data_IF_486983673242
#
_entry.id   IF_486983673242
#
_cell.length_a   1.000
_cell.length_b   1.000
_cell.length_c   1.000
_cell.angle_alpha   90.00
_cell.angle_beta   90.00
_cell.angle_gamma   90.00
#
_symmetry.space_group_name_H-M   'P 1'
#
loop_
_entity.id
_entity.type
_entity.pdbx_description
1 polymer ?
#
# COMPACT_ATOMS: atom_id res chain seq x y z
N UNK A 1 3.44 12.47 6.74
CA UNK A 1 1.80 11.70 5.86
C UNK A 1 1.20 12.74 6.13
N UNK A 2 0.30 13.00 5.45
CA UNK A 2 -1.08 14.13 5.58
C UNK A 2 -1.77 13.66 6.93
N UNK A 3 -2.63 14.65 7.35
CA UNK A 3 -3.17 14.61 8.55
C UNK A 3 -4.25 14.58 8.32
N UNK A 4 -5.03 15.47 7.39
CA UNK A 4 -6.42 16.04 7.39
C UNK A 4 -7.00 15.69 6.14
N UNK A 5 -8.41 15.76 6.25
CA UNK A 5 -9.11 15.33 4.98
C UNK A 5 -8.82 15.78 3.62
N UNK A 6 -8.32 17.50 3.42
CA UNK A 6 -8.07 18.15 2.34
C UNK A 6 -6.55 17.97 2.04
N UNK A 7 -5.65 17.33 2.29
CA UNK A 7 -4.13 17.05 2.54
C UNK A 7 -4.40 15.83 1.64
N UNK A 8 -5.35 14.58 2.13
CA UNK A 8 -5.41 13.40 1.31
C UNK A 8 -6.27 13.36 0.07
N UNK A 9 -7.00 14.42 0.38
CA UNK A 9 -8.03 14.73 -1.19
C UNK A 9 -7.39 15.00 -2.25
N UNK A 10 -6.10 16.36 -1.61
CA UNK A 10 -5.05 16.78 -2.62
C UNK A 10 -4.01 15.48 -3.16
N UNK A 11 -3.54 14.54 -2.27
CA UNK A 11 -3.22 13.25 -3.01
C UNK A 11 -3.49 12.34 -4.17
N UNK A 12 -5.17 12.08 -3.19
CA UNK A 12 -5.62 11.49 -4.76
C UNK A 12 -6.47 12.22 -5.54
N UNK A 13 -6.24 13.23 -5.93
CA UNK A 13 -6.31 14.23 -7.56
C UNK A 13 -4.92 14.16 -8.00
N UNK A 14 -3.94 14.07 -7.35
CA UNK A 14 -2.75 13.67 -8.20
C UNK A 14 -2.74 12.58 -8.32
N UNK A 15 -3.27 11.65 -7.88
CA UNK A 15 -3.06 9.95 -8.25
C UNK A 15 -3.69 9.89 -9.50
N UNK A 16 -5.38 10.76 -9.37
CA UNK A 16 -6.35 10.58 -10.51
C UNK A 16 -6.04 10.91 -11.93
N UNK A 17 -4.98 12.29 -11.75
CA UNK A 17 -4.33 12.79 -12.59
C UNK A 17 -3.12 12.82 -13.25
N UNK A 18 -2.45 12.08 -12.75
CA UNK A 18 -1.01 11.08 -13.29
C UNK A 18 -1.46 9.76 -13.32
N UNK A 19 -1.88 8.99 -12.84
CA UNK A 19 -2.53 7.66 -13.04
C UNK A 19 -3.81 7.09 -12.95
N UNK A 20 -4.54 8.10 -13.08
CA UNK A 20 -5.96 8.02 -13.94
C UNK A 20 -6.43 6.49 -12.71
N UNK A 21 -6.10 6.87 -10.99
CA UNK A 21 -7.17 5.63 -10.28
C UNK A 21 -7.37 7.10 -9.15
N UNK A 22 -8.51 7.24 -8.93
CA UNK A 22 -9.30 8.30 -8.69
C UNK A 22 -9.46 7.16 -7.10
N UNK A 23 -9.45 8.34 -5.97
CA UNK A 23 -9.54 8.00 -4.50
C UNK A 23 -8.25 7.16 -4.41
N UNK A 24 -7.20 7.31 -4.58
CA UNK A 24 -5.95 6.57 -4.32
C UNK A 24 -5.32 7.75 -3.48
N UNK A 25 -5.29 7.29 -2.29
CA UNK A 25 -4.60 8.36 -1.33
C UNK A 25 -2.91 7.72 -1.18
N UNK A 26 -2.77 6.78 -2.18
CA UNK A 26 -1.10 6.10 -1.89
C UNK A 26 -0.67 4.42 -2.42
N UNK A 27 0.48 4.45 -2.71
CA UNK A 27 0.86 2.97 -3.01
C UNK A 27 1.98 2.46 -2.27
N UNK A 28 1.20 1.62 -1.74
CA UNK A 28 2.31 0.68 -0.47
C UNK A 28 2.76 -0.38 -0.74
N UNK A 29 4.11 -0.61 -0.52
CA UNK A 29 4.81 -1.73 -0.90
C UNK A 29 6.01 -2.03 0.15
N UNK A 30 6.47 -3.42 0.68
CA UNK A 30 7.67 -3.75 0.80
C UNK A 30 8.81 -3.69 0.30
N UNK A 31 9.77 -3.86 0.88
CA UNK A 31 11.45 -4.08 -0.17
C UNK A 31 12.24 -4.54 1.18
N UNK A 32 12.74 -5.78 0.76
CA UNK A 32 13.74 -6.27 1.58
C UNK A 32 14.74 -5.34 1.27
N UNK A 33 15.63 -4.90 2.23
CA UNK A 33 16.96 -4.51 2.37
C UNK A 33 18.06 -5.60 3.24
N UNK A 34 18.90 -5.94 2.32
CA UNK A 34 20.14 -6.76 2.60
C UNK A 34 20.68 -6.53 3.72
N UNK A 35 21.21 -7.42 4.46
CA UNK A 35 22.28 -7.16 5.65
C UNK A 35 22.87 -8.05 6.01
N UNK A 36 24.25 -7.75 6.55
CA UNK A 36 24.85 -8.48 6.73
C UNK A 36 23.97 -9.80 8.20
N UNK A 37 24.72 -10.82 8.13
CA UNK A 37 24.35 -11.66 9.46
C UNK A 37 24.39 -11.30 10.80
N UNK A 38 24.05 -10.59 11.61
CA UNK A 38 24.02 -9.94 12.81
C UNK A 38 24.75 -11.20 13.34
N UNK A 39 25.44 -10.86 14.49
CA UNK A 39 25.94 -11.90 15.83
C UNK A 39 25.18 -12.96 16.30
N UNK A 40 25.20 -14.30 16.44
CA UNK A 40 24.23 -14.73 17.08
C UNK A 40 22.80 -14.40 16.36
N UNK A 41 22.47 -14.66 15.38
CA UNK A 41 21.50 -14.31 14.76
C UNK A 41 20.55 -15.97 14.54
N UNK A 42 19.29 -15.72 14.52
CA UNK A 42 18.67 -16.75 14.30
C UNK A 42 18.30 -16.94 12.90
N UNK A 43 17.28 -17.97 12.44
CA UNK A 43 17.01 -17.82 11.02
C UNK A 43 15.49 -16.87 10.76
N UNK A 44 15.26 -15.68 11.63
CA UNK A 44 14.35 -14.89 11.52
C UNK A 44 15.07 -13.96 10.31
N UNK A 45 15.69 -13.53 10.57
CA UNK A 45 16.05 -12.68 9.23
C UNK A 45 16.19 -12.93 7.95
N UNK A 46 16.30 -14.23 7.86
CA UNK A 46 16.73 -14.89 6.27
C UNK A 46 14.98 -14.73 5.53
N UNK A 47 15.00 -14.33 4.33
CA UNK A 47 13.82 -14.24 4.08
C UNK A 47 13.36 -15.39 2.64
N UNK A 48 12.47 -15.20 2.50
CA UNK A 48 12.16 -16.13 1.10
C UNK A 48 13.34 -16.75 -0.25
N UNK A 49 14.35 -15.81 -0.12
CA UNK A 49 14.66 -15.89 -1.33
C UNK A 49 16.30 -16.25 -0.86
N UNK A 50 16.14 -16.70 0.80
CA UNK A 50 17.65 -17.39 1.13
C UNK A 50 19.15 -16.39 2.09
N UNK A 51 18.62 -14.86 1.76
CA UNK A 51 19.18 -14.23 2.02
C UNK A 51 18.99 -13.08 3.96
N UNK A 52 20.05 -12.72 4.14
CA UNK A 52 19.61 -11.82 5.32
C UNK A 52 19.23 -10.30 5.35
N UNK A 53 17.55 -10.29 5.63
CA UNK A 53 16.97 -8.26 5.52
C UNK A 53 16.31 -8.22 6.45
N UNK A 54 16.29 -7.14 6.05
CA UNK A 54 14.82 -6.47 7.21
C UNK A 54 13.77 -5.63 5.99
N UNK A 55 13.04 -5.44 6.50
CA UNK A 55 11.83 -5.21 5.61
C UNK A 55 11.59 -3.92 5.80
N UNK A 56 11.73 -2.66 4.33
CA UNK A 56 11.23 -1.16 4.79
C UNK A 56 10.11 -1.39 4.11
N UNK A 57 8.90 -0.85 4.65
CA UNK A 57 7.83 -1.07 4.12
C UNK A 57 7.44 0.86 4.06
N UNK A 58 7.08 1.33 2.70
CA UNK A 58 6.92 2.37 2.46
C UNK A 58 5.90 2.29 1.96
N UNK A 59 4.59 3.36 2.19
CA UNK A 59 3.71 4.88 1.62
C UNK A 59 3.97 6.04 0.59
N UNK A 60 3.83 6.06 -0.67
CA UNK A 60 4.25 7.26 -1.68
C UNK A 60 3.44 7.51 -2.58
N UNK A 61 3.31 8.77 -2.79
CA UNK A 61 2.70 9.54 -2.92
C UNK A 61 2.10 9.06 -4.65
N UNK A 62 1.68 10.37 -5.57
CA UNK A 62 1.72 10.29 -6.76
C UNK A 62 2.55 10.54 -7.54
N UNK A 63 3.92 11.15 -6.30
CA UNK A 63 4.91 11.72 -7.19
C UNK A 63 6.32 10.75 -7.12
N UNK A 64 5.70 9.86 -6.07
CA UNK A 64 6.97 8.84 -5.43
C UNK A 64 7.60 9.50 -4.11
N UNK A 65 6.80 10.70 -3.89
CA UNK A 65 7.46 10.93 -2.19
C UNK A 65 6.88 10.05 -1.46
N UNK A 66 8.05 9.90 -0.47
CA UNK A 66 7.24 9.07 0.81
C UNK A 66 6.54 10.02 1.63
N UNK A 67 5.11 8.90 2.31
CA UNK A 67 4.08 9.67 3.05
C UNK A 67 4.55 8.83 4.12
N UNK A 68 4.54 7.66 4.08
CA UNK A 68 5.36 6.93 5.30
C UNK A 68 6.02 5.52 5.43
N UNK A 69 7.40 5.73 6.31
CA UNK A 69 8.24 4.56 6.08
C UNK A 69 8.09 3.74 7.41
N UNK A 70 8.29 2.41 7.37
CA UNK A 70 8.36 1.59 8.44
C UNK A 70 9.91 0.83 8.45
N UNK A 71 10.67 0.64 9.54
CA UNK A 71 11.37 0.22 8.83
C UNK A 71 12.05 -1.09 9.87
N UNK A 72 12.92 -1.99 9.67
CA UNK A 72 13.23 -2.86 10.37
C UNK A 72 13.16 -4.33 11.17
N UNK A 73 12.23 -4.12 10.30
CA UNK A 73 10.98 -5.66 10.43
C UNK A 73 11.90 -6.67 9.71
N UNK A 74 11.76 -8.35 10.63
CA UNK A 74 12.50 -9.72 10.11
C UNK A 74 12.49 -9.63 8.70
N UNK A 75 13.04 -10.27 8.32
CA UNK A 75 13.08 -10.49 6.79
C UNK A 75 12.75 -11.81 6.78
N UNK A 76 12.39 -12.34 7.57
CA UNK A 76 11.07 -13.65 7.57
C UNK A 76 9.58 -13.07 7.07
N UNK A 77 9.04 -11.57 7.89
CA UNK A 77 7.93 -11.43 7.71
C UNK A 77 7.81 -10.89 6.59
N UNK A 78 6.27 -11.27 5.87
CA UNK A 78 5.69 -11.08 4.81
C UNK A 78 5.23 -9.56 5.14
N UNK A 79 5.00 -8.94 3.37
CA UNK A 79 4.81 -7.44 3.83
C UNK A 79 3.45 -7.22 4.42
N UNK A 80 2.28 -7.77 4.27
CA UNK A 80 1.27 -8.00 4.70
C UNK A 80 1.33 -8.17 6.70
N UNK A 81 2.62 -9.03 7.12
CA UNK A 81 2.26 -9.15 8.24
C UNK A 81 3.30 -7.67 9.12
N UNK A 82 4.26 -7.22 8.26
CA UNK A 82 4.85 -5.94 8.35
C UNK A 82 3.78 -5.29 8.74
N UNK A 83 2.79 -4.30 7.79
CA UNK A 83 1.60 -3.61 7.27
C UNK A 83 0.97 -3.90 8.94
N UNK A 84 0.78 -5.05 9.34
CA UNK A 84 -0.32 -5.12 10.48
C UNK A 84 0.13 -4.60 12.01
N UNK A 85 1.31 -4.36 11.99
CA UNK A 85 1.82 -4.07 13.20
C UNK A 85 2.74 -2.18 12.98
N UNK A 86 2.16 -1.81 12.19
CA UNK A 86 2.68 -0.04 11.93
C UNK A 86 1.90 0.56 12.13
N UNK A 87 2.28 1.87 12.65
CA UNK A 87 1.10 3.15 13.15
C UNK A 87 0.50 3.12 11.85
N UNK A 88 0.21 3.03 10.97
CA UNK A 88 -0.11 3.58 9.75
C UNK A 88 -1.80 2.93 10.13
N UNK A 89 -1.43 1.14 10.04
CA UNK A 89 -2.30 0.21 9.98
C UNK A 89 -3.47 0.89 11.41
N UNK A 90 -2.30 1.15 12.57
CA UNK A 90 -3.55 1.39 13.33
C UNK A 90 -4.43 2.14 13.38
N UNK A 91 -4.00 3.59 12.94
CA UNK A 91 -4.77 4.90 12.54
C UNK A 91 -5.46 4.95 11.64
N UNK A 92 -5.31 3.93 10.36
CA UNK A 92 -6.35 3.49 9.44
C UNK A 92 -7.59 2.74 9.78
N UNK A 93 -7.40 1.39 10.47
CA UNK A 93 -8.31 1.17 11.37
C UNK A 93 -9.24 1.65 12.17
N UNK A 94 -8.24 2.31 13.11
CA UNK A 94 -9.36 3.57 13.86
C UNK A 94 -9.85 4.38 13.73
N UNK A 95 -9.94 4.62 12.29
CA UNK A 95 -10.10 5.94 11.70
C UNK A 95 -9.39 7.02 11.91
N UNK A 96 -8.57 6.99 12.15
CA UNK A 96 -8.02 8.58 13.15
C UNK A 96 -6.90 9.16 12.22
N UNK A 97 -6.59 8.34 11.15
CA UNK A 97 -6.08 9.00 10.26
C UNK A 97 -5.84 9.92 9.22
N UNK A 98 -7.18 10.67 9.36
CA UNK A 98 -7.90 11.54 8.81
C UNK A 98 -8.15 11.72 7.64
N UNK A 99 -8.81 10.92 6.99
CA UNK A 99 -9.12 10.55 5.72
C UNK A 99 -10.46 10.97 5.24
N UNK A 100 -10.90 11.78 4.04
CA UNK A 100 -12.41 12.49 3.39
C UNK A 100 -13.23 11.16 3.54
N UNK A 101 -14.23 11.51 3.97
CA UNK A 101 -15.84 10.37 4.03
C UNK A 101 -15.34 10.04 2.38
N UNK A 102 -16.34 8.47 2.57
CA UNK A 102 -16.95 8.40 1.49
C UNK A 102 -16.87 9.36 0.25
N UNK A 103 -17.00 9.18 -1.20
CA UNK A 103 -17.43 9.84 -1.99
C UNK A 103 -17.42 9.50 -3.41
N UNK A 104 -18.50 10.11 -4.04
CA UNK A 104 -18.82 9.80 -5.85
C UNK A 104 -17.43 9.55 -6.46
N UNK A 105 -17.44 8.43 -7.26
CA UNK A 105 -16.18 8.50 -7.85
C UNK A 105 -16.05 9.67 -9.17
N UNK A 106 -15.48 9.78 -10.22
CA UNK A 106 -15.56 10.90 -10.98
C UNK A 106 -16.28 10.43 -12.03
N UNK A 107 -17.63 10.87 -12.92
CA UNK A 107 -18.15 10.61 -13.30
C UNK A 107 -19.12 9.93 -12.85
N UNK A 108 -19.56 9.13 -11.97
CA UNK A 108 -20.09 8.54 -11.40
C UNK A 108 -20.81 8.63 -9.85
N UNK A 109 -22.50 8.14 -10.32
CA UNK A 109 -22.52 8.13 -8.71
C UNK A 109 -21.94 6.83 -7.68
N UNK A 110 -21.19 6.44 -8.65
CA UNK A 110 -20.61 5.34 -7.46
C UNK A 110 -19.98 5.59 -5.92
N UNK A 111 -20.31 5.61 -5.04
CA UNK A 111 -19.73 6.22 -3.49
C UNK A 111 -18.39 5.19 -3.28
N UNK A 112 -17.63 5.70 -3.32
CA UNK A 112 -16.32 4.59 -2.95
C UNK A 112 -15.41 5.44 -1.95
N UNK A 113 -15.06 4.34 -1.29
CA UNK A 113 -13.78 5.09 -0.41
C UNK A 113 -12.32 5.57 -0.85
N UNK A 114 -11.79 6.54 0.11
CA UNK A 114 -10.47 6.69 -0.03
C UNK A 114 -9.47 5.08 0.27
N UNK A 115 -8.27 4.87 -0.55
CA UNK A 115 -7.37 3.65 -0.48
C UNK A 115 -6.70 3.87 -1.00
N UNK A 116 -5.82 2.89 -0.35
CA UNK A 116 -4.39 2.80 -0.68
C UNK A 116 -4.22 1.51 -1.54
N UNK A 117 -3.29 1.95 -2.56
CA UNK A 117 -3.28 0.75 -3.70
C UNK A 117 -1.80 -0.03 -3.02
N UNK A 118 -2.14 -1.44 -3.17
CA UNK A 118 -1.02 -2.63 -2.70
C UNK A 118 -0.67 -3.94 -3.45
N UNK A 119 0.11 -4.72 -3.65
CA UNK A 119 0.63 -6.17 -4.21
C UNK A 119 -0.57 -6.78 -3.37
N UNK A 120 -0.85 -8.25 -4.15
CA UNK A 120 -1.56 -9.11 -3.62
C UNK A 120 -0.81 -9.10 -2.24
N UNK A 121 0.15 -9.47 -1.66
CA UNK A 121 0.41 -10.10 -0.32
C UNK A 121 0.34 -9.22 0.89
N UNK A 122 -0.77 -8.24 0.41
CA UNK A 122 -1.60 -7.38 1.40
C UNK A 122 -3.00 -7.83 1.43
N UNK A 123 -3.58 -7.43 2.23
CA UNK A 123 -4.88 -7.98 2.97
C UNK A 123 -5.86 -7.23 2.25
N UNK A 124 -7.22 -7.28 1.40
CA UNK A 124 -8.28 -6.39 1.20
C UNK A 124 -9.13 -6.09 2.41
N UNK A 125 -8.91 -4.69 2.72
CA UNK A 125 -9.98 -4.25 2.86
C UNK A 125 -10.80 -3.16 2.67
N UNK A 126 -11.27 -2.10 3.61
CA UNK A 126 -12.04 -0.76 3.23
C UNK A 126 -11.34 0.50 2.43
N UNK A 127 -9.75 0.21 3.37
CA UNK A 127 -8.83 1.64 2.76
C UNK A 127 -7.76 0.64 1.89
N UNK A 128 -7.87 -0.41 1.33
CA UNK A 128 -6.18 -1.39 1.22
C UNK A 128 -7.20 -1.72 0.01
N UNK A 129 -6.48 -1.66 -1.40
CA UNK A 129 -7.35 -2.20 -2.39
C UNK A 129 -5.64 -3.06 -2.76
N UNK A 130 -6.36 -4.52 -3.50
CA UNK A 130 -5.13 -4.84 -3.99
C UNK A 130 -5.49 -5.80 -5.08
N UNK A 131 -5.14 -6.42 -6.59
CA UNK A 131 -5.03 -6.63 -7.65
C UNK A 131 -6.24 -7.95 -7.77
N UNK A 132 -7.18 -8.12 -8.32
CA UNK A 132 -7.29 -9.57 -8.62
C UNK A 132 -6.84 -10.86 -9.06
N UNK A 133 -7.12 -11.28 -8.73
CA UNK A 133 -6.39 -12.83 -8.62
C UNK A 133 -5.94 -12.87 -10.26
N UNK A 134 -4.62 -13.09 -10.94
CA UNK A 134 -4.02 -13.17 -12.33
C UNK A 134 -5.18 -14.60 -12.77
N UNK A 135 -5.42 -15.08 -11.98
CA UNK A 135 -6.81 -16.15 -12.93
C UNK A 135 -7.48 -16.16 -13.54
N UNK A 136 -8.11 -14.91 -13.62
CA UNK A 136 -9.28 -14.01 -14.01
C UNK A 136 -9.18 -14.21 -15.75
N UNK A 137 -10.33 -14.74 -16.40
CA UNK A 137 -10.71 -14.23 -17.94
C UNK A 137 -11.40 -13.46 -17.95
N UNK A 138 -12.26 -12.38 -17.01
CA UNK A 138 -12.77 -11.25 -17.25
C UNK A 138 -11.97 -9.73 -17.33
N UNK A 139 -12.39 -9.73 -19.00
CA UNK A 139 -11.79 -8.86 -19.40
C UNK A 139 -11.30 -7.39 -18.24
N UNK A 140 -12.33 -7.10 -17.41
CA UNK A 140 -12.82 -6.05 -16.91
C UNK A 140 -11.84 -6.18 -15.55
N UNK A 141 -11.43 -7.28 -14.73
CA UNK A 141 -10.34 -7.57 -14.27
C UNK A 141 -8.94 -7.66 -14.12
N UNK A 142 -8.84 -7.60 -15.03
CA UNK A 142 -7.72 -7.31 -16.13
C UNK A 142 -7.47 -5.45 -16.30
N UNK A 143 -8.20 -4.79 -16.94
CA UNK A 143 -8.19 -3.79 -16.75
C UNK A 143 -7.98 -2.77 -15.42
N UNK A 144 -8.63 -3.33 -14.43
CA UNK A 144 -8.53 -3.40 -13.18
C UNK A 144 -7.20 -3.63 -12.52
N UNK A 145 -6.50 -4.55 -13.07
CA UNK A 145 -5.40 -4.76 -12.19
C UNK A 145 -4.27 -3.87 -13.08
N UNK A 146 -4.13 -3.72 -14.67
CA UNK A 146 -3.48 -2.80 -15.38
C UNK A 146 -3.48 -1.80 -14.74
N UNK A 147 -4.40 -1.51 -14.15
CA UNK A 147 -4.98 0.82 -13.09
C UNK A 147 -4.23 0.64 -12.45
N UNK A 148 -4.03 -0.37 -11.46
CA UNK A 148 -3.72 -0.84 -10.08
C UNK A 148 -2.18 -0.83 -10.57
N UNK A 149 -1.65 -1.63 -11.08
CA UNK A 149 0.00 -1.90 -11.06
C UNK A 149 0.12 -1.12 -12.11
N UNK A 150 -0.20 0.41 -12.33
CA UNK A 150 0.67 1.24 -13.65
C UNK A 150 1.80 1.29 -13.46
N UNK A 151 2.08 1.51 -12.23
CA UNK A 151 3.10 2.27 -11.16
C UNK A 151 4.36 1.14 -11.18
N UNK A 152 4.22 -0.37 -10.98
CA UNK A 152 5.01 -1.72 -10.85
C UNK A 152 5.77 -1.78 -12.04
#
# INVERSE_FOLDING_TARGET
MPSTPQEWTAVAADFERRWQFPHCIGAMNGKHVEIECPPNSVSDFINYMGFFSIVLLALVDANYNFLFVDIGCHGRISDGGVFKHTKLHTLLNSKQLGLPNIAPLQNSNLLAPYVIVADDAFALNENVMKPYSHQSNEVQKRIFNYRLSRHE
#
